data_IF_381156553212
#
_entry.id   IF_381156553212
#
_cell.length_a   1.000
_cell.length_b   1.000
_cell.length_c   1.000
_cell.angle_alpha   90.00
_cell.angle_beta   90.00
_cell.angle_gamma   90.00
#
_symmetry.space_group_name_H-M   'P 1'
#
loop_
_entity.id
_entity.type
_entity.pdbx_description
1 polymer ?
#
# COMPACT_ATOMS: atom_id res chain seq x y z
N UNK A 1 -2.77 17.98 -18.32
CA UNK A 1 -1.45 17.90 -17.67
C UNK A 1 -2.27 16.97 -15.85
N UNK A 2 -1.72 15.95 -15.33
CA UNK A 2 -1.89 14.99 -14.41
C UNK A 2 -2.00 16.15 -13.09
N UNK A 3 -2.87 16.47 -12.36
CA UNK A 3 -2.41 17.46 -11.20
C UNK A 3 -1.77 16.56 -9.95
N UNK A 4 -0.63 17.72 -9.48
CA UNK A 4 0.01 17.45 -8.65
C UNK A 4 -1.23 16.73 -7.39
N UNK A 5 -0.43 15.74 -6.92
CA UNK A 5 -0.72 15.45 -5.74
C UNK A 5 -1.04 16.13 -4.53
N UNK A 6 -1.84 16.91 -3.65
CA UNK A 6 -1.86 17.69 -2.11
C UNK A 6 -0.62 17.07 -1.20
N UNK A 7 -0.15 17.91 -0.96
CA UNK A 7 0.91 17.67 0.61
C UNK A 7 0.26 16.76 1.27
N UNK A 8 -0.82 16.91 1.79
CA UNK A 8 -1.70 16.09 2.79
C UNK A 8 -2.28 14.89 2.07
N UNK A 9 -1.98 14.07 0.95
CA UNK A 9 -2.29 12.93 0.40
C UNK A 9 -0.74 12.27 0.03
N UNK A 10 -0.71 11.27 0.93
CA UNK A 10 0.64 10.45 0.36
C UNK A 10 0.86 9.04 -0.18
N UNK A 11 1.03 8.99 -0.79
CA UNK A 11 1.25 7.44 -1.18
C UNK A 11 1.87 6.83 -0.99
N UNK A 12 1.53 5.71 -0.18
CA UNK A 12 2.15 4.64 0.56
C UNK A 12 3.39 3.70 -0.47
N UNK A 13 4.46 3.70 0.05
CA UNK A 13 5.88 3.55 -0.85
C UNK A 13 5.75 1.88 -1.33
N UNK A 14 5.24 1.09 0.01
CA UNK A 14 5.09 -0.34 -0.41
C UNK A 14 3.59 -1.10 -1.33
N UNK A 15 2.61 0.00 -0.33
CA UNK A 15 1.18 -0.28 -0.50
C UNK A 15 0.95 0.27 -2.26
N UNK A 16 1.29 1.32 -2.16
CA UNK A 16 0.85 2.03 -3.05
C UNK A 16 -0.40 2.52 -3.05
N UNK A 17 -1.14 2.55 -1.48
CA UNK A 17 -2.33 3.08 -1.43
C UNK A 17 -2.32 4.39 -1.24
N UNK A 18 -2.95 5.25 -1.12
CA UNK A 18 -3.09 6.46 -0.70
C UNK A 18 -3.55 6.63 0.82
N UNK A 19 -3.05 7.55 1.26
CA UNK A 19 -2.78 7.79 2.79
C UNK A 19 -3.00 9.18 2.94
N UNK A 20 -4.47 9.94 3.99
CA UNK A 20 -4.60 10.86 3.81
C UNK A 20 -3.73 11.53 5.35
N UNK A 21 -3.38 12.58 5.28
CA UNK A 21 -3.10 13.40 7.25
C UNK A 21 -3.96 13.91 7.45
N UNK A 22 -3.88 14.07 8.82
CA UNK A 22 -5.12 14.86 9.33
C UNK A 22 -4.69 16.54 9.35
N UNK A 23 -5.78 17.10 8.83
CA UNK A 23 -5.45 18.63 9.23
C UNK A 23 -4.87 19.24 9.97
N UNK A 24 -4.49 18.93 11.11
CA UNK A 24 -4.26 19.47 12.35
C UNK A 24 -2.86 18.68 12.58
N UNK A 25 -2.43 17.19 12.35
CA UNK A 25 -1.37 16.88 12.54
C UNK A 25 -0.19 17.85 12.25
N UNK A 26 0.53 18.36 13.23
CA UNK A 26 2.09 18.43 12.77
C UNK A 26 3.42 17.69 13.37
N UNK A 27 2.94 16.35 13.90
CA UNK A 27 3.87 15.68 14.50
C UNK A 27 3.84 14.24 13.91
N UNK A 28 5.21 13.45 14.18
CA UNK A 28 5.07 11.69 14.24
C UNK A 28 4.30 11.59 12.39
N UNK A 29 4.50 12.42 11.81
CA UNK A 29 3.27 12.28 10.39
C UNK A 29 3.94 11.46 9.40
N UNK A 30 5.29 10.82 9.32
CA UNK A 30 6.33 9.75 8.72
C UNK A 30 5.90 8.86 9.24
N UNK A 31 6.42 8.95 10.75
CA UNK A 31 6.13 7.19 11.49
C UNK A 31 4.60 6.48 11.03
N UNK A 32 3.90 7.84 11.22
CA UNK A 32 2.31 7.00 11.27
C UNK A 32 1.66 6.56 9.87
N UNK A 33 2.67 7.01 8.54
CA UNK A 33 2.53 6.85 7.37
C UNK A 33 3.04 5.93 6.86
N UNK A 34 3.76 5.31 7.28
CA UNK A 34 5.07 3.93 7.22
C UNK A 34 4.58 3.34 7.62
N UNK A 35 4.09 3.47 9.16
CA UNK A 35 2.92 2.40 9.89
C UNK A 35 2.01 1.72 9.17
N UNK A 36 1.28 3.10 8.41
CA UNK A 36 -0.31 2.43 7.73
C UNK A 36 0.07 2.07 6.92
N UNK A 37 1.45 2.10 6.00
CA UNK A 37 2.04 1.92 4.64
C UNK A 37 2.32 0.16 4.93
N UNK A 38 2.59 -0.23 5.80
CA UNK A 38 3.54 -1.60 5.93
C UNK A 38 2.03 -2.60 6.75
N UNK A 39 0.78 -1.64 7.38
CA UNK A 39 -0.36 -2.03 7.94
C UNK A 39 -0.97 -2.53 6.66
N UNK A 40 -1.04 -1.80 5.14
CA UNK A 40 -1.79 -1.95 3.91
C UNK A 40 -0.63 -3.45 3.43
N UNK A 41 0.83 -3.16 3.21
CA UNK A 41 1.26 -4.30 3.14
C UNK A 41 1.05 -5.55 3.15
N UNK A 42 0.44 -5.61 4.66
CA UNK A 42 0.23 -6.75 5.39
C UNK A 42 1.18 -7.36 6.60
N UNK A 43 1.70 -6.24 6.96
CA UNK A 43 2.65 -6.22 8.27
C UNK A 43 1.55 -5.43 9.20
N UNK A 44 0.48 -6.84 9.74
CA UNK A 44 -0.34 -6.07 10.89
C UNK A 44 0.43 -5.92 12.02
N UNK A 45 1.60 -6.50 12.09
CA UNK A 45 2.36 -6.64 13.49
C UNK A 45 3.88 -5.76 13.51
N UNK A 46 4.18 -6.08 14.48
CA UNK A 46 6.37 -5.40 14.65
C UNK A 46 6.43 -6.61 13.25
N UNK A 47 7.29 -5.80 12.95
CA UNK A 47 8.27 -6.71 11.76
C UNK A 47 9.26 -7.44 12.79
N UNK A 48 9.82 -8.15 12.32
CA UNK A 48 10.74 -8.96 13.17
C UNK A 48 12.15 -8.25 12.58
N UNK A 49 12.79 -8.47 14.00
CA UNK A 49 14.20 -7.54 13.61
C UNK A 49 14.95 -8.10 12.75
N UNK A 50 14.99 -9.73 12.55
CA UNK A 50 15.75 -10.24 11.61
C UNK A 50 15.54 -9.90 10.01
N UNK A 51 14.43 -9.70 9.84
CA UNK A 51 13.84 -9.20 8.85
C UNK A 51 14.21 -7.68 8.17
N UNK A 52 14.70 -6.87 9.27
CA UNK A 52 14.69 -5.42 8.94
C UNK A 52 16.14 -5.75 8.69
N UNK A 53 16.85 -6.85 9.55
CA UNK A 53 18.23 -7.22 8.93
C UNK A 53 18.83 -7.35 7.39
N UNK A 54 17.83 -8.41 7.00
CA UNK A 54 17.48 -8.70 5.63
C UNK A 54 17.21 -8.10 4.49
N UNK A 55 16.21 -6.52 5.02
CA UNK A 55 15.64 -5.27 4.32
C UNK A 55 16.84 -4.53 4.52
N UNK A 56 17.97 -4.22 5.19
CA UNK A 56 18.64 -3.33 5.36
C UNK A 56 19.66 -3.85 4.41
N UNK A 57 19.96 -4.99 4.26
CA UNK A 57 20.94 -5.96 3.19
C UNK A 57 20.93 -5.53 1.64
N UNK A 58 19.06 -5.83 1.84
CA UNK A 58 18.49 -5.18 0.48
C UNK A 58 19.24 -6.02 -1.06
N UNK A 59 19.56 -5.25 -1.91
CA UNK A 59 20.15 -5.48 -3.09
C UNK A 59 21.21 -6.52 -2.98
N UNK A 60 22.10 -5.88 -1.59
CA UNK A 60 23.36 -6.58 -1.41
C UNK A 60 23.14 -8.27 -1.13
N UNK A 61 22.09 -8.38 -1.06
CA UNK A 61 21.57 -10.22 -0.23
C UNK A 61 21.84 -11.08 -1.68
N UNK A 62 21.65 -10.42 -2.88
CA UNK A 62 21.55 -11.39 -4.03
C UNK A 62 23.07 -11.45 -4.61
N UNK A 63 24.07 -10.44 -4.19
CA UNK A 63 25.46 -10.16 -4.76
C UNK A 63 26.03 -11.61 -3.61
N UNK A 64 25.76 -11.71 -2.33
CA UNK A 64 26.02 -12.75 -1.06
C UNK A 64 25.89 -13.93 -2.11
N UNK A 65 24.87 -14.51 -2.29
CA UNK A 65 24.22 -15.49 -3.49
C UNK A 65 24.97 -15.98 -4.24
N UNK A 66 25.23 -14.59 -4.71
CA UNK A 66 26.06 -15.07 -6.27
C UNK A 66 27.19 -15.10 -5.87
N UNK A 67 28.07 -15.09 -4.83
CA UNK A 67 29.23 -15.32 -4.34
C UNK A 67 29.40 -16.40 -3.42
N UNK A 68 28.44 -17.12 -2.97
CA UNK A 68 27.88 -18.21 -2.84
C UNK A 68 27.90 -19.62 -3.85
N UNK A 69 27.40 -19.40 -4.89
CA UNK A 69 27.20 -19.82 -6.06
C UNK A 69 28.40 -20.23 -6.67
N UNK A 70 29.05 -18.88 -6.67
CA UNK A 70 30.10 -19.06 -7.61
C UNK A 70 31.52 -19.90 -6.69
N UNK A 71 31.25 -19.93 -5.80
CA UNK A 71 31.97 -20.52 -4.54
C UNK A 71 32.04 -21.96 -4.33
N UNK A 72 30.52 -22.37 -4.69
CA UNK A 72 30.20 -23.42 -4.31
C UNK A 72 30.19 -24.35 -5.87
N UNK A 73 30.34 -23.69 -7.00
CA UNK A 73 30.40 -24.27 -7.84
C UNK A 73 32.32 -24.45 -8.54
N UNK A 74 32.86 -23.90 -7.95
CA UNK A 74 34.15 -23.73 -7.76
C UNK A 74 34.95 -25.29 -6.63
N UNK A 75 33.90 -25.93 -6.06
CA UNK A 75 33.87 -26.72 -5.17
C UNK A 75 33.63 -28.06 -5.34
N UNK A 76 32.50 -27.78 -6.38
CA UNK A 76 31.75 -29.13 -6.91
C UNK A 76 31.67 -29.70 -8.33
N UNK A 77 32.09 -28.64 -9.48
CA UNK A 77 32.44 -28.88 -10.50
C UNK A 77 33.92 -28.87 -10.90
N UNK A 78 34.55 -29.87 -11.42
CA UNK A 78 36.14 -29.75 -11.92
C UNK A 78 35.83 -28.92 -13.46
N UNK A 79 35.82 -27.92 -13.52
CA UNK A 79 35.69 -26.95 -14.79
C UNK A 79 37.18 -25.85 -14.69
N UNK A 80 37.24 -25.61 -15.96
CA UNK A 80 38.12 -23.90 -15.64
C UNK A 80 37.81 -22.72 -15.03
N UNK A 81 38.21 -22.24 -14.23
CA UNK A 81 38.26 -21.00 -12.93
C UNK A 81 37.14 -19.66 -13.38
N UNK A 82 37.19 -19.48 -14.75
CA UNK A 82 36.72 -18.56 -15.80
C UNK A 82 35.07 -19.11 -15.85
N UNK A 83 34.72 -20.21 -16.15
CA UNK A 83 33.38 -21.12 -15.85
C UNK A 83 32.84 -21.01 -14.53
N UNK A 84 32.98 -21.04 -13.61
CA UNK A 84 32.16 -20.51 -12.08
C UNK A 84 32.07 -18.67 -12.24
N UNK A 85 32.73 -18.02 -13.04
CA UNK A 85 32.34 -16.54 -12.78
C UNK A 85 31.42 -16.25 -13.87
N UNK A 86 30.94 -17.86 -15.18
CA UNK A 86 30.07 -17.77 -15.88
C UNK A 86 28.43 -17.95 -15.46
N UNK A 87 29.12 -19.53 -15.00
CA UNK A 87 27.34 -20.10 -14.69
C UNK A 87 27.71 -20.17 -12.62
N UNK A 88 28.10 -19.79 -12.25
CA UNK A 88 28.13 -19.71 -10.70
C UNK A 88 26.82 -18.62 -10.32
N UNK A 89 26.87 -17.54 -10.79
CA UNK A 89 25.69 -17.27 -10.47
C UNK A 89 24.37 -16.95 -10.70
N UNK A 90 23.91 -17.92 -12.12
CA UNK A 90 22.59 -18.35 -11.89
C UNK A 90 22.30 -18.87 -10.86
N UNK A 91 22.98 -20.23 -10.33
CA UNK A 91 22.74 -20.86 -9.12
C UNK A 91 22.47 -19.92 -8.00
N UNK A 92 22.78 -18.77 -7.88
CA UNK A 92 23.01 -17.90 -6.73
C UNK A 92 21.98 -16.97 -6.93
N UNK A 93 21.49 -16.32 -8.20
CA UNK A 93 20.61 -15.66 -8.65
C UNK A 93 19.32 -16.28 -8.04
N UNK A 94 19.04 -17.71 -8.35
CA UNK A 94 18.06 -18.18 -8.33
C UNK A 94 17.54 -18.93 -6.57
N UNK A 95 18.89 -19.38 -5.94
CA UNK A 95 18.97 -19.40 -4.61
C UNK A 95 18.40 -18.06 -4.00
N UNK A 96 18.97 -16.97 -3.95
CA UNK A 96 18.59 -15.95 -3.66
C UNK A 96 16.89 -15.02 -3.99
N UNK A 97 16.52 -15.70 -4.85
CA UNK A 97 15.33 -15.57 -5.58
C UNK A 97 13.94 -16.37 -4.39
N UNK A 98 14.74 -17.62 -4.17
CA UNK A 98 13.52 -18.71 -3.52
C UNK A 98 14.07 -17.99 -1.99
N UNK A 99 14.94 -17.74 -1.55
CA UNK A 99 14.94 -17.92 0.44
C UNK A 99 14.69 -16.33 -0.12
N UNK A 100 14.85 -15.29 -0.68
CA UNK A 100 14.33 -14.27 -0.41
C UNK A 100 12.72 -14.44 -0.10
N UNK A 101 11.98 -15.12 -0.86
CA UNK A 101 10.97 -15.32 -1.44
C UNK A 101 10.59 -16.22 0.16
N UNK A 102 10.73 -17.35 0.47
CA UNK A 102 10.71 -17.63 2.06
C UNK A 102 10.72 -16.74 2.93
N UNK A 103 11.69 -16.10 3.15
CA UNK A 103 12.28 -15.21 4.34
C UNK A 103 11.06 -13.76 4.34
N UNK A 104 10.61 -13.35 3.32
CA UNK A 104 9.44 -12.34 2.75
C UNK A 104 8.14 -13.07 3.77
N UNK A 105 8.03 -14.48 2.90
CA UNK A 105 6.35 -15.42 3.44
C UNK A 105 6.62 -15.78 5.11
N UNK A 106 7.59 -15.78 5.84
CA UNK A 106 7.81 -16.57 6.94
C UNK A 106 8.11 -14.99 7.82
N UNK A 107 8.63 -13.90 7.48
CA UNK A 107 8.24 -12.41 7.78
C UNK A 107 6.76 -12.17 7.98
N UNK A 108 6.30 -12.43 7.01
CA UNK A 108 4.74 -12.05 6.96
C UNK A 108 3.76 -12.54 8.39
N UNK A 109 3.65 -14.21 7.51
CA UNK A 109 3.55 -15.18 8.50
C UNK A 109 3.57 -14.81 10.19
N UNK A 110 4.93 -14.59 10.38
CA UNK A 110 5.26 -13.76 11.91
C UNK A 110 4.75 -13.07 12.09
N UNK A 111 4.64 -11.68 11.43
CA UNK A 111 3.63 -10.59 11.51
C UNK A 111 2.72 -10.77 12.16
N UNK A 112 2.14 -11.50 10.89
CA UNK A 112 0.50 -11.86 11.25
C UNK A 112 0.25 -12.66 12.25
N UNK A 113 1.22 -13.43 12.85
CA UNK A 113 0.49 -14.47 14.27
C UNK A 113 0.83 -13.55 15.20
N UNK A 114 2.17 -12.44 15.08
CA UNK A 114 1.94 -11.57 16.00
C UNK A 114 1.44 -11.05 16.62
N UNK A 115 0.40 -9.94 15.32
CA UNK A 115 -0.40 -9.48 14.92
C UNK A 115 -1.76 -9.40 15.63
N UNK A 116 -1.81 -10.94 15.84
CA UNK A 116 -3.29 -11.37 16.08
C UNK A 116 -4.38 -11.18 14.77
N UNK A 117 -5.37 -11.89 14.91
CA UNK A 117 -6.82 -11.42 14.17
C UNK A 117 -7.16 -9.96 14.29
N UNK A 118 -6.36 -9.20 13.37
CA UNK A 118 -7.37 -7.67 13.25
C UNK A 118 -6.38 -6.61 13.56
N UNK A 119 -4.81 -6.99 13.59
CA UNK A 119 -3.77 -6.18 13.79
C UNK A 119 -3.71 -5.27 12.86
N UNK A 120 -4.10 -5.31 11.69
CA UNK A 120 -4.43 -4.06 10.71
C UNK A 120 -5.57 -2.91 11.07
N UNK A 121 -6.40 -3.35 11.65
CA UNK A 121 -7.45 -3.03 12.28
C UNK A 121 -6.93 -1.91 13.18
N UNK A 122 -6.55 -2.60 14.12
CA UNK A 122 -5.75 -1.91 15.04
C UNK A 122 -4.96 -1.06 14.74
N UNK A 123 -4.19 -1.08 13.71
CA UNK A 123 -3.04 -0.56 13.62
C UNK A 123 -4.08 1.09 13.01
N UNK A 124 -4.65 0.85 12.48
CA UNK A 124 -5.41 1.84 11.43
C UNK A 124 -5.90 2.66 12.44
N UNK A 125 -7.30 1.90 13.49
CA UNK A 125 -7.49 2.90 14.55
C UNK A 125 -6.94 3.68 15.67
N UNK A 126 -5.67 2.94 15.96
CA UNK A 126 -4.19 3.56 16.69
C UNK A 126 -3.80 4.70 16.02
N UNK A 127 -3.93 4.84 14.67
CA UNK A 127 -3.06 6.32 14.04
C UNK A 127 -4.41 7.05 13.34
N UNK A 128 -5.70 6.62 13.69
CA UNK A 128 -6.88 7.47 13.30
C UNK A 128 -6.90 8.96 13.16
N UNK A 129 -5.99 9.40 14.35
CA UNK A 129 -6.00 10.87 14.52
C UNK A 129 -4.70 11.79 13.82
N UNK A 130 -3.82 10.68 12.95
CA UNK A 130 -2.87 11.52 12.86
C UNK A 130 -3.34 11.36 10.90
N UNK A 131 -3.22 9.67 10.39
CA UNK A 131 -3.58 9.49 9.22
C UNK A 131 -4.52 8.41 8.81
N UNK A 132 -5.53 8.24 7.76
CA UNK A 132 -6.32 7.70 7.24
C UNK A 132 -6.43 7.01 5.54
N UNK A 133 -7.29 5.78 5.76
CA UNK A 133 -7.21 5.35 4.83
C UNK A 133 -7.61 6.32 3.21
N UNK A 134 -6.75 6.25 2.49
CA UNK A 134 -7.42 7.36 0.80
C UNK A 134 -8.80 6.97 -0.03
N UNK A 135 -8.30 5.64 0.08
CA UNK A 135 -9.15 4.88 -1.07
C UNK A 135 -9.54 5.82 -1.99
N UNK A 136 -11.18 5.47 -2.57
CA UNK A 136 -11.47 6.56 -3.40
C UNK A 136 -11.48 7.92 -2.58
N UNK A 137 -11.62 8.27 -2.03
CA UNK A 137 -11.27 10.13 -1.33
C UNK A 137 -10.22 10.46 -1.98
N UNK A 138 -8.82 10.16 -2.27
CA UNK A 138 -7.58 10.40 -2.91
C UNK A 138 -8.44 10.93 -4.39
N UNK A 139 -9.45 10.18 -5.33
CA UNK A 139 -9.54 10.60 -6.66
C UNK A 139 -10.39 11.60 -6.45
N UNK A 140 -11.47 11.79 -5.21
CA UNK A 140 -12.47 12.82 -5.16
C UNK A 140 -11.78 13.94 -4.88
N UNK A 141 -11.25 14.04 -4.16
CA UNK A 141 -10.02 15.43 -3.31
C UNK A 141 -9.48 16.25 -4.45
N UNK A 142 -8.76 15.28 -5.38
CA UNK A 142 -7.67 15.24 -6.25
C UNK A 142 -8.48 16.53 -7.11
N UNK A 143 -9.39 15.84 -7.66
CA UNK A 143 -10.18 16.48 -8.66
C UNK A 143 -11.32 17.57 -8.53
N UNK A 144 -11.48 18.16 -7.24
CA UNK A 144 -12.24 19.42 -6.62
C UNK A 144 -11.29 19.90 -6.07
N UNK A 145 -10.15 19.56 -6.04
CA UNK A 145 -9.06 20.94 -5.76
C UNK A 145 -8.37 21.23 -7.01
N UNK A 146 -8.18 20.71 -8.25
CA UNK A 146 -8.10 20.64 -9.45
C UNK A 146 -9.20 22.12 -9.56
N UNK A 147 -10.26 21.76 -9.33
CA UNK A 147 -11.31 22.74 -9.83
C UNK A 147 -11.85 24.40 -9.00
N UNK A 148 -10.88 23.85 -7.68
CA UNK A 148 -10.99 25.12 -6.79
C UNK A 148 -9.82 25.31 -5.99
N UNK A 149 -8.33 25.67 -6.06
CA UNK A 149 -7.56 25.51 -5.46
C UNK A 149 -7.73 26.35 -4.23
N UNK A 150 -8.14 27.69 -4.18
CA UNK A 150 -8.29 27.88 -2.89
C UNK A 150 -9.02 27.34 -1.88
N UNK A 151 -10.36 26.49 -1.77
CA UNK A 151 -10.86 25.71 -1.19
C UNK A 151 -9.97 24.52 -0.74
N UNK A 152 -8.67 24.42 -0.66
CA UNK A 152 -7.42 23.71 0.18
C UNK A 152 -7.40 23.16 1.40
N UNK A 153 -8.23 24.02 2.25
CA UNK A 153 -8.17 24.08 3.67
C UNK A 153 -9.70 22.96 4.01
N UNK A 154 -10.83 23.51 3.32
CA UNK A 154 -11.66 23.13 3.24
C UNK A 154 -12.14 21.30 3.05
N UNK A 155 -11.53 21.55 1.45
CA UNK A 155 -11.28 20.17 0.93
C UNK A 155 -10.52 19.07 1.38
N UNK A 156 -9.33 19.55 2.49
CA UNK A 156 -8.61 18.74 3.23
C UNK A 156 -9.68 18.09 4.39
N UNK A 157 -9.99 18.97 5.15
CA UNK A 157 -11.18 18.56 6.48
C UNK A 157 -12.18 17.95 5.63
N UNK A 158 -12.86 17.93 4.59
CA UNK A 158 -13.89 17.14 4.09
C UNK A 158 -13.52 16.19 4.11
N UNK A 159 -11.99 15.79 2.87
CA UNK A 159 -11.67 14.21 2.53
C UNK A 159 -11.12 13.69 4.16
N UNK A 160 -10.82 14.16 4.95
CA UNK A 160 -10.61 13.90 6.48
C UNK A 160 -11.56 13.23 6.90
N UNK A 161 -13.09 13.77 6.98
CA UNK A 161 -14.10 13.47 7.60
C UNK A 161 -14.32 12.19 7.10
N UNK A 162 -14.21 12.43 5.40
CA UNK A 162 -15.22 11.33 4.89
C UNK A 162 -14.14 10.15 5.09
N UNK A 163 -12.99 9.69 4.67
CA UNK A 163 -11.99 8.65 5.51
C UNK A 163 -12.28 8.22 6.79
N UNK A 164 -13.32 8.76 7.58
CA UNK A 164 -13.19 8.34 9.00
C UNK A 164 -14.04 7.32 9.14
N UNK A 165 -13.31 6.10 9.12
CA UNK A 165 -14.27 5.22 9.52
C UNK A 165 -14.97 4.74 10.60
N UNK A 166 -16.39 4.85 10.84
CA UNK A 166 -17.39 4.48 11.44
C UNK A 166 -17.66 6.28 12.55
N UNK A 167 -17.44 6.64 11.86
CA UNK A 167 -17.47 8.16 12.05
C UNK A 167 -18.88 8.98 12.12
N UNK A 168 -19.46 9.62 12.93
CA UNK A 168 -20.98 10.09 12.26
C UNK A 168 -21.39 10.93 11.14
N UNK A 169 -20.17 12.10 11.06
CA UNK A 169 -20.17 12.57 9.86
C UNK A 169 -19.34 12.40 8.21
N UNK A 170 -19.16 11.14 8.81
CA UNK A 170 -18.38 10.28 7.04
C UNK A 170 -19.63 10.29 6.36
N UNK A 171 -20.90 9.89 6.75
CA UNK A 171 -21.80 9.93 5.22
C UNK A 171 -21.71 11.72 4.62
N UNK A 172 -22.17 12.32 5.30
CA UNK A 172 -22.44 14.11 5.00
C UNK A 172 -21.09 14.15 4.48
N UNK A 173 -20.18 14.24 4.98
CA UNK A 173 -18.77 14.38 4.56
C UNK A 173 -18.26 13.62 2.54
N UNK A 174 -18.63 12.45 3.00
CA UNK A 174 -18.59 11.66 1.61
C UNK A 174 -19.56 12.25 0.27
N UNK A 175 -20.68 12.48 0.82
CA UNK A 175 -21.42 12.65 -0.02
C UNK A 175 -21.43 14.60 -0.60
N UNK A 176 -20.70 15.43 -0.10
CA UNK A 176 -20.51 16.80 -0.12
C UNK A 176 -18.86 16.39 -1.06
N UNK A 177 -18.22 15.64 -0.44
CA UNK A 177 -16.98 15.81 -1.79
C UNK A 177 -17.54 15.01 -2.85
N UNK A 178 -18.05 14.01 -2.72
CA UNK A 178 -18.99 13.43 -3.86
C UNK A 178 -19.45 14.19 -4.86
N UNK A 179 -20.04 15.61 -4.69
CA UNK A 179 -20.69 16.03 -4.80
C UNK A 179 -19.72 17.50 -5.79
N UNK A 180 -18.49 17.57 -5.08
CA UNK A 180 -17.29 18.46 -5.51
C UNK A 180 -16.91 17.87 -6.50
N UNK A 181 -16.81 16.49 -6.50
CA UNK A 181 -15.78 15.81 -7.62
C UNK A 181 -17.31 15.90 -8.86
N UNK A 182 -18.39 15.89 -8.80
CA UNK A 182 -19.04 15.65 -10.23
C UNK A 182 -19.29 16.58 -10.33
N UNK A 183 -18.77 17.92 -9.86
CA UNK A 183 -18.93 19.61 -10.47
C UNK A 183 -17.49 19.36 -10.93
N UNK A 184 -16.77 18.90 -10.27
CA UNK A 184 -14.99 19.59 -10.83
C UNK A 184 -15.06 18.25 -12.48
N UNK A 185 -15.55 17.23 -12.24
CA UNK A 185 -15.14 16.07 -13.88
C UNK A 185 -16.55 15.57 -13.38
N UNK A 186 -17.55 15.79 -14.32
CA UNK A 186 -18.79 15.33 -14.61
C UNK A 186 -18.46 13.56 -15.27
N UNK A 187 -17.41 14.16 -16.48
CA UNK A 187 -17.77 12.90 -17.32
C UNK A 187 -16.76 11.44 -16.31
N UNK A 188 -16.26 11.68 -15.18
CA UNK A 188 -15.11 10.73 -14.89
C UNK A 188 -16.44 10.19 -13.52
N UNK A 189 -16.99 10.91 -12.97
CA UNK A 189 -18.13 10.96 -11.96
C UNK A 189 -19.08 9.62 -12.95
N UNK A 190 -20.18 10.05 -14.06
CA UNK A 190 -20.88 9.48 -14.86
C UNK A 190 -19.98 7.75 -14.98
N UNK A 191 -18.92 7.73 -15.24
CA UNK A 191 -17.63 6.38 -15.54
C UNK A 191 -17.73 5.89 -14.44
N UNK A 192 -17.60 6.70 -12.99
CA UNK A 192 -17.98 5.56 -11.95
C UNK A 192 -19.20 5.19 -11.66
N UNK A 193 -19.97 5.89 -11.84
CA UNK A 193 -21.92 5.81 -11.56
C UNK A 193 -21.88 4.38 -12.68
N UNK A 194 -21.49 4.22 -13.95
CA UNK A 194 -22.07 3.06 -14.79
C UNK A 194 -20.84 2.01 -14.46
N UNK A 195 -19.94 2.46 -13.53
CA UNK A 195 -19.30 0.92 -13.02
C UNK A 195 -19.65 0.56 -11.72
N UNK A 196 -20.09 1.03 -10.88
CA UNK A 196 -21.08 0.94 -9.79
C UNK A 196 -22.53 0.21 -10.67
N UNK A 197 -23.14 0.82 -11.20
CA UNK A 197 -24.48 -0.08 -11.73
C UNK A 197 -23.86 -1.16 -12.16
N UNK A 198 -22.73 -1.87 -13.24
CA UNK A 198 -22.47 -3.14 -13.73
C UNK A 198 -22.27 -3.94 -12.30
N UNK A 199 -21.89 -3.48 -11.34
CA UNK A 199 -21.16 -4.40 -10.03
C UNK A 199 -22.28 -4.79 -9.30
N UNK A 200 -23.24 -3.72 -9.33
CA UNK A 200 -24.78 -4.47 -8.69
C UNK A 200 -25.48 -5.26 -9.82
N UNK A 201 -25.07 -5.04 -10.74
CA UNK A 201 -25.99 -6.07 -12.06
C UNK A 201 -25.26 -7.33 -11.75
N UNK A 202 -24.12 -7.47 -11.68
CA UNK A 202 -23.04 -8.53 -11.46
C UNK A 202 -23.50 -9.69 -10.03
N UNK A 203 -24.03 -8.59 -9.22
CA UNK A 203 -24.18 -9.15 -7.63
C UNK A 203 -25.38 -9.99 -7.79
N UNK A 204 -26.63 -8.81 -8.37
CA UNK A 204 -27.62 -9.68 -8.35
C UNK A 204 -27.70 -10.73 -9.20
N UNK A 205 -27.42 -10.49 -10.28
CA UNK A 205 -26.97 -12.17 -11.11
C UNK A 205 -26.50 -13.11 -10.68
N UNK A 206 -25.43 -13.10 -9.63
CA UNK A 206 -24.65 -13.82 -8.85
C UNK A 206 -25.86 -14.46 -7.93
N UNK A 207 -26.66 -13.62 -7.34
CA UNK A 207 -27.47 -13.68 -6.59
C UNK A 207 -28.82 -14.40 -6.91
N UNK A 208 -29.04 -14.53 -8.18
CA UNK A 208 -30.06 -15.30 -9.16
C UNK A 208 -29.64 -16.48 -9.64
N UNK A 209 -28.65 -16.86 -9.74
CA UNK A 209 -27.65 -18.05 -9.84
C UNK A 209 -27.75 -19.02 -9.03
N UNK A 210 -27.64 -18.52 -7.46
CA UNK A 210 -27.68 -19.32 -6.19
C UNK A 210 -26.21 -19.18 -6.12
N UNK A 211 -25.21 -18.38 -6.13
CA UNK A 211 -23.79 -18.57 -6.34
C UNK A 211 -23.00 -17.81 -4.94
N UNK A 212 -24.33 -17.26 -4.32
CA UNK A 212 -24.29 -16.53 -3.28
C UNK A 212 -25.45 -16.98 -2.42
#
# INVERSE_FOLDING_TARGET
MTAESPRWIVEGERSGRPIIIAPTATSGIDDAVRRMDLAFDGWAGPIPGWFKVLEKIGRWWYLIWVAIGIAVMALVVDREVWEYFVYGPVPGVFVATITGFLAYGLGHLQARISGGLGGRDAVIAALASQVRPGGAVKKMAVAALAADPAAEHYIHDLAWRAAGIGEANRVHATEELTQLWREADPEDAAAFDAKIADIEAKFKKLGDDGKI
#
